data_IF_539259145951
#
_entry.id   IF_539259145951
#
_cell.length_a   1.000
_cell.length_b   1.000
_cell.length_c   1.000
_cell.angle_alpha   90.00
_cell.angle_beta   90.00
_cell.angle_gamma   90.00
#
_symmetry.space_group_name_H-M   'P 1'
#
loop_
_entity.id
_entity.type
_entity.pdbx_description
1 polymer ?
#
# COMPACT_ATOMS: atom_id res chain seq x y z
N UNK A 1 -21.79 -2.69 -13.23
CA UNK A 1 -21.80 -3.86 -12.90
C UNK A 1 -20.26 -4.05 -12.23
N UNK A 2 -20.28 -4.00 -10.78
CA UNK A 2 -19.50 -3.89 -10.01
C UNK A 2 -18.53 -5.58 -10.23
N UNK A 3 -17.01 -4.94 -10.22
CA UNK A 3 -16.40 -6.15 -10.81
C UNK A 3 -15.30 -5.87 -9.36
N UNK A 4 -15.25 -6.99 -9.18
CA UNK A 4 -14.68 -7.41 -7.55
C UNK A 4 -13.11 -8.02 -8.50
N UNK A 5 -12.01 -7.50 -8.09
CA UNK A 5 -10.64 -7.66 -8.05
C UNK A 5 -10.07 -8.38 -6.75
N UNK A 6 -10.25 -8.50 -5.87
CA UNK A 6 -10.01 -9.17 -4.62
C UNK A 6 -11.01 -10.16 -3.57
N UNK A 7 -11.10 -11.00 -3.28
CA UNK A 7 -11.89 -11.49 -2.56
C UNK A 7 -11.10 -12.51 -1.34
N UNK A 8 -10.94 -11.71 -0.03
CA UNK A 8 -10.42 -12.76 1.11
C UNK A 8 -11.77 -13.26 1.74
N UNK A 9 -11.58 -15.01 2.15
CA UNK A 9 -12.06 -15.36 3.24
C UNK A 9 -11.99 -16.24 4.38
N UNK A 10 -12.54 -15.92 5.04
CA UNK A 10 -11.92 -16.55 6.62
C UNK A 10 -10.38 -16.36 6.52
N UNK A 11 -9.86 -15.56 6.30
CA UNK A 11 -8.07 -15.99 5.79
C UNK A 11 -7.81 -16.08 7.65
N UNK A 12 -7.01 -17.09 7.98
CA UNK A 12 -6.44 -17.56 9.04
C UNK A 12 -4.61 -17.80 8.84
N UNK A 13 -4.10 -17.23 9.49
CA UNK A 13 -2.48 -17.50 9.54
C UNK A 13 -2.06 -17.43 11.22
N UNK A 14 -1.27 -18.66 10.81
CA UNK A 14 0.04 -19.01 12.15
C UNK A 14 1.16 -18.80 11.75
N UNK A 15 2.08 -18.24 12.70
CA UNK A 15 3.23 -18.64 13.18
C UNK A 15 3.05 -19.76 13.90
N UNK A 16 4.76 -20.39 14.34
CA UNK A 16 4.70 -21.95 14.73
C UNK A 16 3.81 -22.03 15.90
N UNK A 17 3.66 -21.18 16.85
CA UNK A 17 3.44 -20.69 18.20
C UNK A 17 2.19 -19.92 18.75
N UNK A 18 2.03 -18.85 17.48
CA UNK A 18 0.57 -18.14 17.62
C UNK A 18 -0.24 -18.10 16.35
N UNK A 19 -1.50 -17.86 16.45
CA UNK A 19 -2.33 -17.42 15.46
C UNK A 19 -2.39 -15.53 15.21
N UNK A 20 -1.68 -15.01 14.15
CA UNK A 20 -1.50 -13.83 13.99
C UNK A 20 -2.63 -13.43 13.30
N UNK A 21 -3.72 -14.08 12.36
CA UNK A 21 -4.39 -14.08 12.18
C UNK A 21 -5.73 -14.70 12.08
N UNK A 22 -6.91 -14.41 13.00
CA UNK A 22 -7.51 -15.24 13.17
C UNK A 22 -8.95 -15.88 11.96
N UNK A 23 -9.80 -14.69 12.07
CA UNK A 23 -11.24 -14.47 10.80
C UNK A 23 -10.94 -13.11 9.82
N UNK A 24 -10.37 -13.31 9.32
CA UNK A 24 -10.12 -12.16 8.11
C UNK A 24 -11.08 -12.48 6.85
N UNK A 25 -12.36 -11.41 6.62
CA UNK A 25 -12.82 -11.54 5.39
C UNK A 25 -13.36 -10.14 4.88
N UNK A 26 -13.25 -9.90 3.36
CA UNK A 26 -12.85 -8.90 3.14
C UNK A 26 -13.18 -8.93 1.56
N UNK A 27 -13.35 -7.61 0.26
CA UNK A 27 -13.60 -7.83 -0.73
C UNK A 27 -13.08 -6.44 -1.25
N UNK A 28 -12.60 -6.40 -2.50
CA UNK A 28 -12.02 -4.63 -3.19
C UNK A 28 -12.21 -4.63 -4.61
N UNK A 29 -12.97 -3.93 -5.04
CA UNK A 29 -13.43 -3.49 -6.25
C UNK A 29 -12.86 -3.29 -7.05
N UNK A 30 -12.89 -3.37 -8.04
CA UNK A 30 -12.28 -2.81 -9.69
C UNK A 30 -11.62 -1.21 -9.21
N UNK A 31 -11.03 -0.15 -9.79
CA UNK A 31 -10.49 0.98 -8.90
C UNK A 31 -10.85 1.82 -7.59
N UNK A 32 -11.21 0.25 -6.69
CA UNK A 32 -11.20 1.23 -5.52
C UNK A 32 -9.92 0.88 -4.21
N UNK A 33 -10.06 1.71 -4.10
CA UNK A 33 -8.98 2.31 -2.77
C UNK A 33 -9.05 1.93 -1.01
N UNK A 34 -9.00 0.72 -1.05
CA UNK A 34 -9.54 0.17 0.20
C UNK A 34 -8.28 -0.07 1.39
N UNK A 35 -8.84 0.58 2.77
CA UNK A 35 -7.38 0.50 3.60
C UNK A 35 -7.65 -0.41 4.17
N UNK A 36 -6.89 -0.71 4.64
CA UNK A 36 -6.39 -1.84 6.52
C UNK A 36 -5.92 -1.15 7.20
N UNK A 37 -6.25 -0.64 8.32
CA UNK A 37 -5.73 0.36 9.31
C UNK A 37 -6.14 -0.69 10.97
N UNK A 38 -5.45 -0.76 11.52
CA UNK A 38 -4.87 -1.00 12.71
C UNK A 38 -3.92 -0.50 13.83
N UNK A 39 -3.51 -1.12 14.91
CA UNK A 39 -2.24 -0.58 15.47
C UNK A 39 -1.18 -1.67 15.24
N UNK A 40 0.19 -1.39 14.84
CA UNK A 40 1.10 -2.46 15.42
C UNK A 40 0.99 -3.45 16.03
N UNK A 41 1.14 -4.70 15.07
CA UNK A 41 0.98 -6.26 15.45
C UNK A 41 -0.68 -7.00 15.57
N UNK A 42 -1.21 -5.83 14.80
CA UNK A 42 -2.56 -6.12 14.36
C UNK A 42 -2.42 -7.39 13.44
N UNK A 43 -1.53 -7.30 12.83
CA UNK A 43 -2.01 -8.34 11.09
C UNK A 43 -1.62 -8.07 10.16
N UNK A 44 -2.16 -6.69 10.28
CA UNK A 44 -2.03 -6.26 8.28
C UNK A 44 -1.01 -6.47 7.22
N UNK A 45 -0.03 -6.36 8.11
CA UNK A 45 1.22 -6.51 7.02
C UNK A 45 1.41 -8.14 6.44
N UNK A 46 1.05 -9.05 7.38
CA UNK A 46 1.06 -10.66 6.96
C UNK A 46 -0.08 -10.81 6.14
N UNK A 47 -1.51 -10.14 6.49
CA UNK A 47 -2.60 -10.41 5.79
C UNK A 47 -2.41 -9.88 4.17
N UNK A 48 -1.45 -8.64 4.33
CA UNK A 48 -0.75 -7.72 3.10
C UNK A 48 0.15 -9.35 2.21
N UNK A 49 1.13 -9.65 2.89
CA UNK A 49 2.01 -10.29 2.39
C UNK A 49 1.48 -11.89 1.74
N UNK A 50 0.02 -11.96 2.68
CA UNK A 50 -0.70 -13.31 2.22
C UNK A 50 -1.25 -13.38 0.72
N UNK A 51 -1.56 -11.87 0.52
CA UNK A 51 -2.39 -11.70 -0.65
C UNK A 51 -1.70 -11.86 -2.19
N UNK A 52 -0.27 -11.40 -1.56
CA UNK A 52 0.79 -11.26 -2.42
C UNK A 52 1.76 -12.42 -2.81
N UNK A 53 1.34 -13.81 -2.02
CA UNK A 53 2.23 -15.17 -1.66
C UNK A 53 3.59 -14.46 -0.79
N UNK A 54 3.75 -13.47 -0.32
CA UNK A 54 5.30 -13.35 0.22
C UNK A 54 4.79 -13.45 1.59
N UNK A 55 4.47 -14.80 1.98
CA UNK A 55 4.38 -14.98 4.07
C UNK A 55 6.03 -15.28 4.09
N UNK A 56 6.25 -14.88 5.28
CA UNK A 56 7.78 -14.76 5.84
C UNK A 56 7.56 -16.59 6.28
N UNK A 57 9.12 -16.93 6.19
CA UNK A 57 9.63 -18.53 6.49
C UNK A 57 8.83 -19.04 7.84
N UNK A 58 8.06 -19.46 8.27
CA UNK A 58 7.54 -20.14 9.47
C UNK A 58 6.17 -19.91 9.60
N UNK A 59 5.56 -18.50 8.72
CA UNK A 59 4.40 -17.95 8.68
C UNK A 59 3.54 -18.63 7.62
N UNK A 60 2.09 -19.54 8.13
CA UNK A 60 1.41 -19.97 7.14
C UNK A 60 0.11 -20.02 7.18
N UNK A 61 -0.29 -19.90 6.11
CA UNK A 61 -1.97 -20.10 5.85
C UNK A 61 -2.69 -21.20 6.05
N UNK A 62 -3.63 -21.37 7.44
CA UNK A 62 -4.05 -22.46 7.96
C UNK A 62 -5.62 -22.37 7.69
N UNK A 63 -6.06 -21.11 7.43
CA UNK A 63 -7.80 -21.30 6.79
C UNK A 63 -7.63 -20.13 5.68
N UNK A 64 -9.00 -20.56 5.22
CA UNK A 64 -9.77 -19.28 4.34
C UNK A 64 -9.48 -19.77 2.91
N UNK A 65 -9.68 -18.75 2.06
CA UNK A 65 -9.09 -18.32 0.57
C UNK A 65 -8.76 -16.86 0.17
N UNK A 66 -7.85 -17.04 -0.68
CA UNK A 66 -7.73 -15.60 -1.66
C UNK A 66 -7.91 -16.24 -3.00
N UNK A 67 -9.26 -14.92 -3.14
CA UNK A 67 -9.98 -15.09 -5.11
C UNK A 67 -9.51 -13.68 -5.94
N UNK A 68 -8.67 -14.29 -6.54
CA UNK A 68 -8.01 -12.86 -7.54
C UNK A 68 -9.38 -13.29 -8.91
N UNK A 69 -10.00 -12.14 -9.12
CA UNK A 69 -10.57 -11.82 -10.63
C UNK A 69 -11.55 -13.03 -10.87
N UNK A 70 -11.90 -13.68 -9.69
CA UNK A 70 -13.01 -14.77 -9.47
C UNK A 70 -12.35 -15.64 -11.32
N UNK A 71 -11.05 -15.66 -10.91
CA UNK A 71 -10.46 -17.12 -12.18
C UNK A 71 -10.38 -18.23 -11.96
N UNK A 72 -10.39 -18.25 -10.49
CA UNK A 72 -9.92 -19.37 -9.96
C UNK A 72 -8.45 -19.50 -9.81
N UNK A 73 -7.51 -18.95 -10.70
CA UNK A 73 -5.90 -18.98 -10.68
C UNK A 73 -5.36 -18.08 -9.59
N UNK A 74 -3.98 -18.67 -8.94
CA UNK A 74 -3.57 -17.68 -8.68
C UNK A 74 -3.04 -16.20 -8.73
N UNK A 75 -2.87 -15.15 -8.53
CA UNK A 75 -2.58 -14.05 -9.23
C UNK A 75 -0.97 -13.68 -9.42
N UNK A 76 -0.76 -13.43 -10.33
CA UNK A 76 0.97 -13.52 -10.86
C UNK A 76 1.60 -12.16 -10.02
N UNK A 77 2.26 -12.14 -8.72
CA UNK A 77 3.20 -10.88 -8.44
C UNK A 77 4.00 -10.38 -9.70
N UNK A 78 4.17 -9.38 -9.66
CA UNK A 78 4.23 -8.37 -10.68
C UNK A 78 4.16 -8.16 -11.96
N UNK A 79 2.83 -8.92 -12.06
CA UNK A 79 2.11 -9.03 -12.92
C UNK A 79 0.60 -8.79 -12.64
N UNK A 80 0.19 -9.65 -12.32
CA UNK A 80 -1.43 -8.85 -11.67
C UNK A 80 -1.57 -8.20 -10.91
N UNK A 81 -0.73 -8.84 -9.47
CA UNK A 81 -0.47 -7.99 -8.03
C UNK A 81 0.93 -7.49 -8.06
N UNK A 82 0.75 -5.97 -7.84
CA UNK A 82 2.11 -5.04 -7.52
C UNK A 82 2.26 -4.82 -5.87
N UNK A 83 3.31 -4.95 -5.29
CA UNK A 83 3.75 -4.82 -4.07
C UNK A 83 4.77 -3.74 -4.06
N UNK A 84 4.01 -2.66 -3.25
CA UNK A 84 5.02 -1.20 -2.51
C UNK A 84 5.19 -1.70 -1.06
N UNK A 85 6.67 -1.76 -0.99
CA UNK A 85 7.48 -1.94 0.21
C UNK A 85 7.40 -0.84 1.32
N UNK A 86 7.64 -0.65 2.47
CA UNK A 86 7.55 0.09 3.45
C UNK A 86 9.10 0.79 2.83
N UNK A 87 10.04 -0.11 2.85
CA UNK A 87 11.68 0.10 2.69
C UNK A 87 11.63 -0.23 1.05
N UNK A 88 11.47 1.13 0.48
CA UNK A 88 11.61 1.24 -0.82
C UNK A 88 12.64 1.09 -1.75
N UNK A 89 13.95 1.34 -0.85
CA UNK A 89 15.30 0.82 -1.02
C UNK A 89 15.75 -0.27 -1.41
N UNK A 90 14.71 -1.53 -0.48
CA UNK A 90 14.78 -2.70 -1.05
C UNK A 90 14.37 -3.47 -2.07
N UNK A 91 13.45 -2.65 -2.57
CA UNK A 91 13.16 -3.47 -3.87
C UNK A 91 14.35 -3.00 -5.44
N UNK A 92 15.36 -2.32 -5.20
CA UNK A 92 16.29 -2.46 -6.09
C UNK A 92 17.39 -2.78 -5.33
N UNK A 93 18.36 -4.18 -6.25
CA UNK A 93 20.07 -4.36 -6.47
C UNK A 93 20.60 -3.21 -6.51
N UNK A 94 21.41 -2.99 -5.74
CA UNK A 94 22.56 -1.98 -5.79
C UNK A 94 23.73 -2.20 -7.07
N UNK A 95 23.91 -3.46 -7.66
CA UNK A 95 24.65 -3.80 -8.77
C UNK A 95 24.13 -3.66 -10.57
N UNK A 96 22.88 -3.04 -10.29
CA UNK A 96 22.20 -3.12 -11.64
C UNK A 96 21.68 -1.59 -11.72
N UNK A 97 21.46 -1.03 -12.87
CA UNK A 97 20.93 -0.34 -13.56
C UNK A 97 19.30 -0.12 -13.03
N UNK A 98 18.73 0.77 -12.40
CA UNK A 98 17.00 0.82 -13.03
C UNK A 98 16.65 0.31 -14.25
N UNK A 99 16.96 0.65 -14.92
CA UNK A 99 16.12 0.67 -16.44
C UNK A 99 16.60 -1.50 -16.57
N UNK A 100 17.61 -1.88 -16.59
CA UNK A 100 18.04 -3.42 -16.62
C UNK A 100 16.83 -4.02 -15.43
N UNK A 101 16.22 -3.64 -14.18
CA UNK A 101 15.82 -4.15 -13.17
C UNK A 101 14.51 -3.79 -13.82
N UNK A 102 13.84 -2.95 -14.40
CA UNK A 102 12.52 -2.37 -14.67
C UNK A 102 12.58 -3.75 -16.21
N UNK A 103 13.76 -3.47 -16.99
CA UNK A 103 13.87 -4.71 -18.21
C UNK A 103 13.49 -6.39 -17.92
N UNK A 104 13.78 -6.69 -16.84
CA UNK A 104 13.88 -7.97 -15.95
C UNK A 104 12.72 -8.23 -15.79
N UNK A 105 11.70 -7.17 -15.00
CA UNK A 105 10.21 -7.28 -14.47
C UNK A 105 9.62 -7.00 -15.98
N UNK A 106 9.79 -6.73 -16.89
CA UNK A 106 9.43 -7.00 -17.74
C UNK A 106 9.09 -7.78 -19.10
N UNK A 107 10.31 -8.31 -19.23
CA UNK A 107 10.86 -9.72 -19.91
C UNK A 107 10.22 -10.64 -19.08
N UNK A 108 10.46 -10.67 -17.70
CA UNK A 108 9.98 -12.31 -16.91
C UNK A 108 8.32 -12.51 -17.27
N UNK A 109 7.51 -11.10 -17.28
CA UNK A 109 6.03 -10.86 -17.14
C UNK A 109 5.27 -11.03 -18.70
N UNK A 110 6.12 -10.38 -19.50
CA UNK A 110 5.37 -10.41 -21.41
C UNK A 110 6.46 -10.88 -22.02
N UNK A 111 6.09 -10.96 -23.36
CA UNK A 111 6.88 -11.81 -24.52
C UNK A 111 7.45 -10.22 -25.54
N UNK A 112 7.13 -9.02 -25.13
CA UNK A 112 7.74 -7.83 -25.53
C UNK A 112 8.71 -7.83 -26.28
N UNK A 113 8.71 -7.29 -27.59
CA UNK A 113 10.22 -6.53 -27.92
C UNK A 113 11.24 -6.11 -27.34
N UNK A 114 12.28 -5.93 -27.54
CA UNK A 114 12.74 -4.83 -26.16
C UNK A 114 12.99 -3.49 -26.76
N UNK A 115 12.43 -3.08 -27.91
CA UNK A 115 12.31 -1.70 -28.33
C UNK A 115 11.07 -1.28 -27.50
N UNK A 116 9.68 -2.55 -27.01
CA UNK A 116 8.55 -2.22 -26.88
C UNK A 116 8.53 -1.92 -25.27
N UNK A 117 9.32 -3.07 -24.53
CA UNK A 117 9.89 -2.81 -23.06
C UNK A 117 10.02 -1.65 -22.64
N UNK A 118 11.71 -1.09 -23.49
CA UNK A 118 12.29 0.30 -22.80
C UNK A 118 10.54 1.27 -23.37
N UNK A 119 9.92 1.72 -23.91
CA UNK A 119 9.27 1.76 -24.58
C UNK A 119 7.84 2.29 -23.10
N UNK A 120 7.66 0.93 -22.73
CA UNK A 120 6.76 0.84 -21.80
C UNK A 120 7.46 1.22 -20.62
N UNK A 121 8.97 1.01 -20.26
CA UNK A 121 9.44 1.05 -18.88
C UNK A 121 9.21 3.08 -19.19
N UNK A 122 10.05 3.62 -20.14
CA UNK A 122 9.94 5.27 -20.20
C UNK A 122 8.69 5.74 -19.73
N UNK A 123 7.34 5.10 -20.43
CA UNK A 123 6.26 5.56 -19.88
C UNK A 123 5.77 5.35 -18.39
N UNK A 124 6.49 4.58 -17.88
CA UNK A 124 6.09 4.40 -16.27
C UNK A 124 6.81 5.10 -15.37
N UNK A 125 8.12 5.66 -15.84
CA UNK A 125 9.01 6.47 -15.23
C UNK A 125 8.87 7.49 -15.70
N UNK A 126 7.90 7.78 -16.70
CA UNK A 126 7.52 9.23 -17.28
C UNK A 126 5.87 9.84 -16.22
N UNK A 127 5.02 8.51 -16.04
CA UNK A 127 4.32 8.22 -15.19
C UNK A 127 4.21 8.92 -13.69
N UNK A 128 5.37 8.77 -13.25
CA UNK A 128 6.02 9.38 -12.20
C UNK A 128 6.65 10.19 -11.99
N UNK A 129 6.39 11.49 -13.25
CA UNK A 129 7.50 12.34 -12.73
C UNK A 129 9.26 12.18 -12.80
N UNK A 130 9.55 10.96 -13.69
CA UNK A 130 11.02 11.08 -13.43
C UNK A 130 12.06 11.31 -15.10
N UNK A 131 12.81 11.46 -15.19
CA UNK A 131 13.31 11.75 -16.08
C UNK A 131 14.19 10.90 -16.78
N UNK A 132 13.06 9.96 -17.93
CA UNK A 132 13.06 8.66 -18.07
C UNK A 132 14.80 8.16 -18.39
N UNK A 133 15.25 8.85 -19.41
CA UNK A 133 16.47 8.10 -19.89
C UNK A 133 17.69 8.13 -18.78
N UNK A 134 17.69 9.24 -17.88
CA UNK A 134 18.53 9.58 -16.96
C UNK A 134 18.15 8.47 -15.91
N UNK A 135 17.29 8.75 -15.13
CA UNK A 135 16.97 7.23 -14.26
C UNK A 135 17.05 5.99 -14.70
N UNK A 136 16.61 5.47 -16.03
CA UNK A 136 16.96 4.36 -16.77
C UNK A 136 18.47 3.58 -16.87
N UNK A 137 19.80 4.90 -16.99
CA UNK A 137 20.79 4.71 -16.77
C UNK A 137 21.59 4.71 -15.63
N UNK A 138 20.56 5.33 -15.17
CA UNK A 138 21.24 5.46 -13.37
C UNK A 138 21.26 3.74 -12.25
N UNK A 139 22.25 3.87 -11.17
CA UNK A 139 22.17 2.88 -10.47
C UNK A 139 21.01 3.39 -9.12
N UNK A 140 20.44 2.70 -8.55
CA UNK A 140 19.45 3.07 -7.57
C UNK A 140 20.36 4.37 -6.14
N UNK A 141 21.76 4.06 -5.85
CA UNK A 141 22.30 4.91 -5.23
C UNK A 141 22.60 6.54 -5.98
N UNK A 142 22.48 6.60 -7.34
CA UNK A 142 22.79 7.79 -8.06
C UNK A 142 21.05 8.57 -7.91
N UNK A 143 20.30 8.03 -7.15
CA UNK A 143 19.10 8.47 -7.61
C UNK A 143 18.78 8.95 -5.91
N UNK A 144 18.09 10.14 -5.62
CA UNK A 144 17.85 10.39 -4.60
C UNK A 144 16.44 9.82 -3.48
N UNK A 145 16.88 10.10 -2.30
CA UNK A 145 15.13 8.86 -1.87
C UNK A 145 13.85 9.80 -2.77
N UNK A 146 13.50 10.05 -2.58
CA UNK A 146 11.99 10.63 -3.30
C UNK A 146 12.23 10.32 -4.90
N UNK A 147 13.71 10.15 -5.43
CA UNK A 147 13.62 9.66 -6.82
C UNK A 147 13.35 8.24 -6.75
N UNK A 148 14.41 7.62 -5.84
CA UNK A 148 14.49 6.07 -5.61
C UNK A 148 12.52 5.60 -5.67
N UNK A 149 11.82 6.34 -4.31
CA UNK A 149 10.54 5.32 -4.53
C UNK A 149 9.62 5.76 -5.46
N UNK A 150 9.41 7.14 -6.36
CA UNK A 150 8.81 7.17 -7.19
C UNK A 150 8.93 6.38 -8.34
N UNK A 151 10.55 5.62 -8.43
CA UNK A 151 11.17 4.54 -9.87
C UNK A 151 10.36 3.26 -8.82
N UNK A 152 10.29 2.81 -7.58
CA UNK A 152 9.37 1.74 -7.01
C UNK A 152 8.37 1.51 -7.57
N UNK A 153 7.47 3.10 -7.45
CA UNK A 153 5.96 3.20 -7.74
C UNK A 153 6.03 2.70 -9.46
N UNK A 154 6.81 3.13 -10.16
CA UNK A 154 6.61 2.93 -11.48
C UNK A 154 7.13 1.19 -11.83
N UNK A 155 7.36 1.04 -11.09
CA UNK A 155 8.58 -0.40 -11.14
C UNK A 155 7.41 -1.53 -10.92
N UNK A 156 6.22 -1.28 -9.60
CA UNK A 156 5.18 -1.76 -9.24
C UNK A 156 3.73 -1.46 -10.43
N UNK A 157 4.15 -0.36 -11.36
CA UNK A 157 2.92 0.13 -12.31
C UNK A 157 3.38 -0.33 -14.34
N UNK A 158 4.81 -0.78 -14.03
CA UNK A 158 4.94 -1.21 -15.52
C UNK A 158 4.80 -2.28 -15.92
N UNK A 159 4.01 -3.09 -15.32
CA UNK A 159 2.97 -4.53 -16.07
C UNK A 159 1.75 -3.97 -15.97
N UNK A 160 1.03 -2.73 -15.31
CA UNK A 160 -0.47 -2.88 -14.98
C UNK A 160 -0.97 -3.85 -14.58
N UNK A 161 -0.93 -3.61 -13.45
CA UNK A 161 -1.59 -4.42 -12.23
C UNK A 161 -3.08 -4.09 -12.57
N UNK A 162 -3.68 -5.21 -11.94
CA UNK A 162 -5.03 -4.78 -11.54
C UNK A 162 -5.01 -4.68 -9.92
N UNK A 163 -3.95 -4.63 -8.99
CA UNK A 163 -3.91 -4.68 -7.28
C UNK A 163 -2.73 -4.10 -7.51
N UNK A 164 -2.60 -2.77 -6.70
CA UNK A 164 -1.49 -2.59 -5.89
C UNK A 164 -1.49 -3.05 -4.16
N UNK A 165 -0.56 -3.86 -3.82
CA UNK A 165 -0.70 -3.96 -2.25
C UNK A 165 0.16 -2.61 -2.04
N UNK A 166 0.06 -1.33 -1.07
CA UNK A 166 0.50 -0.83 -0.38
C UNK A 166 1.02 -0.42 0.64
N UNK A 167 2.07 -1.26 1.40
CA UNK A 167 2.46 -1.63 2.84
C UNK A 167 2.93 -0.11 3.15
N UNK A 168 2.35 0.39 4.36
CA UNK A 168 3.50 1.82 4.86
C UNK A 168 4.35 2.09 3.95
N UNK A 169 3.75 2.78 2.68
CA UNK A 169 4.77 3.31 1.51
C UNK A 169 5.27 4.68 1.91
N UNK A 170 4.63 5.36 3.10
CA UNK A 170 4.49 6.61 3.05
C UNK A 170 5.67 6.49 5.03
N UNK A 171 5.84 5.71 5.82
CA UNK A 171 6.28 5.48 7.08
C UNK A 171 7.81 6.29 7.08
N UNK A 172 8.82 6.06 6.00
CA UNK A 172 9.91 6.55 5.95
C UNK A 172 10.07 8.30 5.46
N UNK A 173 9.37 9.04 5.14
CA UNK A 173 9.03 10.02 4.42
C UNK A 173 8.34 11.27 5.85
N UNK A 174 9.15 12.43 5.06
CA UNK A 174 8.22 13.75 5.50
C UNK A 174 6.70 13.79 5.03
N UNK A 175 6.15 14.73 5.84
CA UNK A 175 4.70 15.13 5.20
C UNK A 175 4.25 15.18 3.87
N UNK A 176 5.49 16.37 3.47
CA UNK A 176 5.45 16.81 2.50
C UNK A 176 5.38 15.83 0.78
N UNK A 177 6.65 14.87 1.14
CA UNK A 177 6.98 13.44 0.32
C UNK A 177 5.60 12.82 0.53
N UNK A 178 5.76 12.83 1.60
CA UNK A 178 4.72 11.78 1.54
C UNK A 178 2.88 11.83 1.00
N UNK A 179 2.58 12.75 1.19
CA UNK A 179 1.32 13.81 0.58
C UNK A 179 1.65 13.63 -1.42
N UNK A 180 2.40 13.95 -1.79
CA UNK A 180 3.44 13.52 -3.23
C UNK A 180 2.90 12.45 -3.79
N UNK A 181 3.29 11.36 -3.00
CA UNK A 181 3.52 10.16 -3.29
C UNK A 181 2.29 9.15 -3.69
N UNK A 182 1.40 9.60 -2.49
CA UNK A 182 -0.03 9.39 -2.28
C UNK A 182 -0.54 10.23 -3.44
N UNK A 183 -0.85 11.61 -3.44
CA UNK A 183 -1.03 11.93 -4.53
C UNK A 183 -1.25 11.27 -5.95
N UNK A 184 -0.13 11.11 -6.02
CA UNK A 184 0.79 10.27 -7.37
C UNK A 184 -0.12 8.97 -7.74
N UNK A 185 -0.03 8.19 -6.40
CA UNK A 185 -0.52 7.13 -5.98
C UNK A 185 -2.57 7.03 -6.71
N UNK A 186 -2.65 8.06 -6.42
CA UNK A 186 -4.32 8.29 -6.32
C UNK A 186 -4.57 8.83 -8.12
N UNK A 187 -3.70 9.42 -8.56
CA UNK A 187 -3.69 9.89 -10.07
C UNK A 187 -3.39 8.81 -10.78
N UNK A 188 -2.72 7.71 -10.63
CA UNK A 188 -2.13 6.40 -11.29
C UNK A 188 -3.55 5.74 -11.32
N UNK A 189 -4.15 5.39 -10.25
CA UNK A 189 -4.93 4.93 -10.10
C UNK A 189 -6.54 4.96 -10.69
N UNK A 190 -6.90 6.74 -10.85
CA UNK A 190 -7.91 7.20 -12.08
C UNK A 190 -7.55 6.80 -13.41
N UNK A 191 -6.04 6.89 -13.96
CA UNK A 191 -5.60 6.96 -14.78
C UNK A 191 -5.47 5.61 -15.53
N UNK A 192 -5.42 4.65 -14.38
CA UNK A 192 -5.65 3.07 -15.29
C UNK A 192 -6.63 1.90 -14.70
N UNK A 193 -7.55 2.08 -13.86
CA UNK A 193 -8.42 1.64 -12.86
C UNK A 193 -8.27 0.45 -12.14
N UNK A 194 -6.60 0.38 -11.74
CA UNK A 194 -6.16 -0.32 -10.51
C UNK A 194 -7.10 0.11 -9.37
N UNK A 195 -6.94 -1.30 -8.88
CA UNK A 195 -7.01 -1.17 -7.14
C UNK A 195 -6.55 -1.23 -6.01
N UNK A 196 -5.85 -0.54 -5.18
CA UNK A 196 -5.16 -0.33 -4.18
C UNK A 196 -5.66 -1.10 -2.78
N UNK A 197 -5.01 -1.36 -2.21
CA UNK A 197 -5.25 -2.19 -0.86
C UNK A 197 -3.79 -1.66 0.08
N UNK A 198 -4.10 -0.69 0.43
CA UNK A 198 -3.06 0.52 1.55
C UNK A 198 -3.17 0.33 3.23
N UNK A 199 -1.75 -0.64 3.27
CA UNK A 199 -1.85 -0.83 5.14
C UNK A 199 -1.14 0.68 5.51
N UNK A 200 -1.78 1.20 6.49
CA UNK A 200 -1.60 2.32 7.37
C UNK A 200 -2.31 2.98 8.51
N UNK A 201 -1.29 2.67 9.29
CA UNK A 201 -1.63 3.55 10.96
C UNK A 201 -2.26 5.30 11.00
N UNK A 202 -2.13 6.23 9.85
CA UNK A 202 -2.41 7.26 9.12
C UNK A 202 -3.97 7.30 8.99
N UNK A 203 -4.48 7.78 9.95
CA UNK A 203 -6.11 8.09 9.32
C UNK A 203 -6.43 8.87 8.66
N UNK A 204 -5.36 10.29 8.54
CA UNK A 204 -5.28 11.24 7.89
C UNK A 204 -5.34 10.57 6.81
N UNK A 205 -4.36 10.24 5.98
CA UNK A 205 -4.49 9.67 4.51
C UNK A 205 -5.55 8.58 4.24
N UNK A 206 -5.75 8.12 5.25
CA UNK A 206 -7.16 6.86 4.49
C UNK A 206 -7.77 8.15 4.82
N UNK A 207 -8.63 9.21 5.37
CA UNK A 207 -9.63 9.87 5.38
C UNK A 207 -9.36 10.70 3.90
N UNK A 208 -8.49 11.01 3.35
CA UNK A 208 -8.57 11.72 2.07
C UNK A 208 -7.95 10.88 0.98
N UNK A 209 -7.46 9.84 0.71
CA UNK A 209 -8.07 8.93 -0.27
C UNK A 209 -8.41 7.59 -0.34
N UNK A 210 -8.67 7.05 0.88
CA UNK A 210 -9.26 5.79 0.75
C UNK A 210 -11.02 5.99 0.27
N UNK A 211 -11.66 4.95 -0.11
CA UNK A 211 -13.14 4.56 -0.82
C UNK A 211 -13.80 3.64 0.71
N UNK A 212 -12.99 2.85 0.92
CA UNK A 212 -13.47 2.01 2.19
C UNK A 212 -12.37 1.80 3.14
N UNK A 213 -12.55 1.20 4.25
CA UNK A 213 -11.52 0.66 5.59
C UNK A 213 -12.44 -0.25 6.07
N UNK A 214 -11.26 -1.14 6.32
CA UNK A 214 -11.29 -2.19 7.17
C UNK A 214 -10.41 -2.21 8.63
N UNK A 215 -11.23 -1.89 9.83
CA UNK A 215 -10.18 -1.79 11.06
C UNK A 215 -9.98 -3.36 11.31
N UNK A 216 -8.60 -3.33 11.81
CA UNK A 216 -7.84 -4.72 12.01
C UNK A 216 -7.09 -4.40 13.68
N UNK A 217 -8.05 -5.54 14.43
CA UNK A 217 -7.19 -5.44 15.82
C UNK A 217 -7.36 -6.80 16.09
N UNK A 218 -5.95 -7.09 16.66
CA UNK A 218 -5.93 -8.54 17.29
C UNK A 218 -6.04 -10.20 16.83
N UNK A 219 -5.82 -9.24 15.08
CA UNK A 219 -6.15 -10.51 14.26
C UNK A 219 -7.06 -10.59 13.42
N UNK A 220 -8.06 -9.68 14.01
CA UNK A 220 -9.69 -9.44 13.01
C UNK A 220 -10.07 -8.45 12.75
N UNK A 221 -10.99 -8.48 11.54
CA UNK A 221 -11.63 -7.18 11.53
C UNK A 221 -12.69 -6.67 12.62
N UNK A 222 -12.47 -6.05 13.31
CA UNK A 222 -13.72 -5.60 13.54
C UNK A 222 -14.59 -4.50 13.40
N UNK A 223 -14.37 -4.08 12.54
CA UNK A 223 -15.18 -2.65 11.48
C UNK A 223 -14.68 -2.44 10.07
N UNK A 224 -15.88 -2.84 9.10
CA UNK A 224 -15.49 -2.35 7.65
C UNK A 224 -16.44 -1.49 7.43
N UNK A 225 -16.43 -0.10 6.63
CA UNK A 225 -17.46 0.34 6.22
C UNK A 225 -16.67 1.45 4.98
N UNK A 226 -17.75 2.46 4.47
CA UNK A 226 -17.04 3.20 3.90
C UNK A 226 -16.13 4.27 4.67
N UNK A 227 -15.37 5.15 4.04
CA UNK A 227 -14.43 6.06 4.69
C UNK A 227 -16.05 7.03 5.82
N UNK A 228 -16.95 7.96 5.00
CA UNK A 228 -17.78 8.57 5.28
C UNK A 228 -18.44 7.67 6.59
N UNK A 229 -19.02 6.63 6.41
CA UNK A 229 -19.38 6.08 7.90
C UNK A 229 -18.76 5.89 8.82
N UNK A 230 -17.38 5.54 8.81
CA UNK A 230 -16.53 5.28 9.55
C UNK A 230 -16.05 6.51 10.45
N UNK A 231 -16.10 7.84 9.46
CA UNK A 231 -16.05 9.24 10.43
C UNK A 231 -16.93 9.69 10.94
N UNK A 232 -17.94 9.73 10.43
CA UNK A 232 -19.20 9.35 11.16
C UNK A 232 -20.04 9.39 11.87
N UNK A 233 -20.18 7.72 11.81
CA UNK A 233 -20.57 7.18 12.70
C UNK A 233 -20.20 5.63 12.67
N UNK A 234 -18.76 5.92 13.73
CA UNK A 234 -18.23 4.41 13.82
C UNK A 234 -18.97 3.57 15.06
N UNK A 235 -19.14 2.15 14.85
CA UNK A 235 -20.02 1.66 15.68
C UNK A 235 -18.76 0.98 16.37
N UNK A 236 -18.05 -0.30 16.55
CA UNK A 236 -16.89 -0.50 17.45
C UNK A 236 -15.95 0.13 18.61
N UNK A 237 -16.11 0.15 19.55
CA UNK A 237 -15.49 0.77 20.62
C UNK A 237 -14.02 1.25 20.20
N UNK A 238 -13.42 0.47 19.60
CA UNK A 238 -11.99 0.58 19.34
C UNK A 238 -11.78 1.30 17.78
N UNK A 239 -12.88 1.33 16.99
CA UNK A 239 -12.77 2.18 16.17
C UNK A 239 -13.17 4.00 16.45
N UNK A 240 -13.96 4.15 17.20
CA UNK A 240 -14.24 5.30 17.82
C UNK A 240 -13.08 5.89 18.48
N UNK A 241 -12.37 5.14 19.65
CA UNK A 241 -11.07 5.32 20.28
C UNK A 241 -10.12 5.82 18.90
N UNK A 242 -9.84 5.14 17.94
CA UNK A 242 -8.89 5.05 17.11
C UNK A 242 -9.14 6.55 16.24
N UNK A 243 -9.92 6.98 15.66
CA UNK A 243 -10.70 8.16 14.86
C UNK A 243 -10.65 9.37 16.04
N UNK A 244 -11.28 9.25 17.19
CA UNK A 244 -10.99 10.38 18.41
C UNK A 244 -9.20 10.53 18.73
N UNK A 245 -8.20 9.91 18.34
CA UNK A 245 -6.84 10.09 18.59
C UNK A 245 -6.11 10.93 17.85
N UNK A 246 -7.23 11.32 16.22
CA UNK A 246 -6.44 12.27 15.37
C UNK A 246 -6.38 13.50 16.01
N UNK A 247 -5.45 14.17 15.94
CA UNK A 247 -5.55 15.74 15.99
C UNK A 247 -6.21 16.56 15.47
N UNK A 248 -7.59 17.34 16.22
CA UNK A 248 -8.33 18.22 15.44
C UNK A 248 -7.22 19.40 15.52
N UNK A 249 -7.05 19.97 14.13
CA UNK A 249 -6.49 21.20 13.76
C UNK A 249 -6.74 22.27 14.49
N UNK A 250 -8.17 22.17 14.67
CA UNK A 250 -8.79 23.02 15.18
C UNK A 250 -8.99 23.20 16.95
N UNK A 251 -8.30 22.49 17.99
CA UNK A 251 -7.87 22.94 19.11
C UNK A 251 -6.35 23.01 19.27
N UNK A 252 -5.81 24.01 19.27
CA UNK A 252 -5.15 23.89 20.19
C UNK A 252 -5.02 23.31 21.61
N UNK A 253 -4.05 22.40 21.93
CA UNK A 253 -4.67 21.96 23.73
C UNK A 253 -4.71 22.88 24.48
N UNK A 254 -4.80 23.61 25.11
CA UNK A 254 -4.75 24.12 26.06
C UNK A 254 -3.36 24.50 27.26
N UNK A 255 -2.99 23.24 27.00
CA UNK A 255 -1.55 22.68 28.05
C UNK A 255 -0.41 23.21 27.02
N UNK A 256 -0.24 24.04 25.87
CA UNK A 256 0.80 24.50 25.34
C UNK A 256 0.84 26.45 25.62
N UNK A 257 -0.36 26.39 26.11
CA UNK A 257 -0.34 28.08 26.79
C UNK A 257 0.06 28.29 28.18
N UNK A 258 0.29 27.27 29.07
CA UNK A 258 0.79 27.31 30.18
C UNK A 258 2.16 27.15 30.57
N UNK A 259 3.27 26.80 29.62
CA UNK A 259 4.75 26.99 29.78
C UNK A 259 5.36 28.51 29.37
N UNK A 260 4.63 29.55 29.48
CA UNK A 260 5.24 30.76 28.77
C UNK A 260 4.78 31.83 30.05
N UNK A 261 4.60 31.34 31.58
CA UNK A 261 4.07 32.11 32.73
C UNK A 261 5.40 31.98 33.70
N UNK A 262 5.72 31.22 33.84
CA UNK A 262 6.94 31.04 35.02
C UNK A 262 8.15 31.77 34.57
N UNK A 263 8.50 32.61 33.55
CA UNK A 263 10.31 33.13 33.81
C UNK A 263 9.93 34.72 33.49
N UNK A 264 9.62 35.50 34.30
CA UNK A 264 9.79 36.58 34.98
C UNK A 264 9.72 36.84 36.03
N UNK A 265 10.38 36.60 37.07
CA UNK A 265 10.80 36.94 38.43
C UNK A 265 12.33 36.59 38.69
#
# INVERSE_FOLDING_TARGET
MIVIVLEVKHLAIHNKTKQIVKDVSFTIEQGQWMALVGESGSGKSITAASIGGLLPSGVTLKGGSIIFKQKGEAPILGKDISYIFQDYRSAFTPFLTIGKQFDETVRTHSKLAKKDRTAAIFQALKAVNLPNERVYKSYASQLSGGQLQRAAIALALVMKPALIIADEPTTALDSVSAAEVLQLLHKLKEATGCAILFITHDLRHVRKYADRAAIMLAGEIVEENSIESLFHAPHHFYTKKLFNAIPSLQKTPDRLLDTQKKVLI
#
